data_IF_878461891199
#
_entry.id   IF_878461891199
#
_cell.length_a   1.000
_cell.length_b   1.000
_cell.length_c   1.000
_cell.angle_alpha   90.00
_cell.angle_beta   90.00
_cell.angle_gamma   90.00
#
_symmetry.space_group_name_H-M   'P 1'
#
loop_
_entity.id
_entity.type
_entity.pdbx_description
1 polymer ?
#
# COMPACT_ATOMS: atom_id res chain seq x y z
N UNK A 1 -13.83 -3.65 6.65
CA UNK A 1 -12.42 -3.17 6.56
C UNK A 1 -13.00 -2.14 5.25
N UNK A 2 -12.88 -2.85 4.01
CA UNK A 2 -13.70 -1.39 2.98
C UNK A 2 -15.24 -0.98 3.53
N UNK A 3 -16.16 -2.19 3.96
CA UNK A 3 -17.40 -1.44 4.37
C UNK A 3 -17.07 -0.62 5.46
N UNK A 4 -16.64 -0.92 6.42
CA UNK A 4 -16.64 -0.18 7.69
C UNK A 4 -16.00 1.37 7.75
N UNK A 5 -15.20 1.26 6.57
CA UNK A 5 -14.62 2.55 6.25
C UNK A 5 -15.33 3.37 5.09
N UNK A 6 -16.45 3.09 5.01
CA UNK A 6 -17.87 2.94 4.09
C UNK A 6 -16.98 3.76 2.57
N UNK A 7 -16.18 3.19 2.35
CA UNK A 7 -14.63 3.00 0.92
C UNK A 7 -15.66 2.61 -0.25
N UNK A 8 -16.52 1.37 -0.04
CA UNK A 8 -17.84 0.64 -1.04
C UNK A 8 -18.66 1.64 -1.61
N UNK A 9 -19.40 2.36 -0.71
CA UNK A 9 -20.03 3.47 -1.39
C UNK A 9 -19.45 4.58 -2.19
N UNK A 10 -18.41 5.40 -1.13
CA UNK A 10 -18.49 6.04 -1.32
C UNK A 10 -17.38 6.43 -2.95
N UNK A 11 -16.93 5.17 -3.22
CA UNK A 11 -16.08 4.52 -4.52
C UNK A 11 -17.14 4.16 -5.52
N UNK A 12 -18.37 3.98 -5.36
CA UNK A 12 -19.02 3.38 -5.85
C UNK A 12 -18.55 1.53 -6.28
N UNK A 13 -17.81 0.74 -5.66
CA UNK A 13 -17.06 -0.30 -5.93
C UNK A 13 -18.17 -1.43 -5.55
N UNK A 14 -18.62 -1.98 -6.87
CA UNK A 14 -19.20 -3.20 -6.85
C UNK A 14 -18.67 -4.17 -5.89
N UNK A 15 -19.56 -5.07 -5.22
CA UNK A 15 -18.93 -6.13 -3.91
C UNK A 15 -18.36 -7.08 -4.39
N UNK A 16 -19.17 -7.63 -5.98
CA UNK A 16 -18.45 -8.79 -6.42
C UNK A 16 -16.99 -8.49 -6.81
N UNK A 17 -17.01 -7.49 -7.80
CA UNK A 17 -15.82 -7.32 -7.83
C UNK A 17 -14.78 -6.94 -6.90
N UNK A 18 -15.11 -6.07 -5.78
CA UNK A 18 -13.99 -6.37 -4.68
C UNK A 18 -13.44 -7.46 -3.89
N UNK A 19 -14.70 -8.77 -4.01
CA UNK A 19 -14.67 -9.73 -3.69
C UNK A 19 -13.35 -10.69 -4.80
N UNK A 20 -13.64 -10.54 -5.92
CA UNK A 20 -12.61 -11.21 -6.62
C UNK A 20 -11.26 -10.28 -6.85
N UNK A 21 -11.18 -9.17 -6.30
CA UNK A 21 -10.03 -8.58 -6.38
C UNK A 21 -9.28 -9.04 -5.24
N UNK A 22 -9.53 -8.78 -3.48
CA UNK A 22 -9.65 -9.26 -2.85
C UNK A 22 -8.67 -11.33 -2.92
N UNK A 23 -10.09 -11.85 -3.49
CA UNK A 23 -9.01 -13.31 -3.86
C UNK A 23 -8.03 -13.46 -4.85
N UNK A 24 -8.21 -12.54 -5.86
CA UNK A 24 -6.97 -12.46 -6.73
C UNK A 24 -5.38 -12.09 -6.06
N UNK A 25 -5.81 -11.19 -4.97
CA UNK A 25 -4.45 -10.78 -4.50
C UNK A 25 -4.26 -11.97 -3.32
N UNK A 26 -5.26 -12.35 -3.05
CA UNK A 26 -4.72 -13.56 -2.07
C UNK A 26 -3.98 -15.29 -2.52
N UNK A 27 -4.31 -15.30 -3.93
CA UNK A 27 -3.61 -15.92 -5.28
C UNK A 27 -3.04 -15.89 -5.31
N UNK A 28 -2.36 -14.18 -5.40
CA UNK A 28 -1.00 -14.03 -6.07
C UNK A 28 -0.25 -14.14 -4.89
N UNK A 29 0.21 -14.06 -3.29
CA UNK A 29 0.87 -14.63 -2.81
C UNK A 29 1.38 -15.68 -2.77
N UNK A 30 2.50 -15.98 -2.17
CA UNK A 30 3.28 -17.73 -2.38
C UNK A 30 3.23 -17.99 -1.49
N UNK A 31 3.66 -19.43 -0.81
CA UNK A 31 3.23 -20.19 0.28
C UNK A 31 4.82 -19.80 1.11
N UNK A 32 5.25 -18.72 1.00
CA UNK A 32 6.35 -18.84 1.92
C UNK A 32 6.52 -18.42 3.49
N UNK A 33 7.62 -18.18 4.10
CA UNK A 33 7.02 -18.38 5.86
C UNK A 33 6.26 -17.78 6.42
N UNK A 34 6.74 -16.54 5.84
CA UNK A 34 6.12 -15.05 6.60
C UNK A 34 5.62 -14.01 5.71
N UNK A 35 6.19 -13.75 4.60
CA UNK A 35 5.64 -12.62 3.63
C UNK A 35 4.98 -13.12 2.66
N UNK A 36 3.67 -14.05 3.11
CA UNK A 36 2.65 -14.80 2.18
C UNK A 36 1.21 -13.95 2.39
N UNK A 37 -0.14 -14.42 2.36
CA UNK A 37 -0.85 -13.76 2.19
C UNK A 37 -1.54 -13.63 4.00
N UNK A 38 -1.03 -13.80 4.75
CA UNK A 38 -1.17 -13.48 6.05
C UNK A 38 -1.04 -12.52 6.81
N UNK A 39 0.44 -12.58 6.33
CA UNK A 39 1.14 -11.07 6.72
C UNK A 39 0.57 -10.14 6.01
N UNK A 40 -0.06 -10.02 4.73
CA UNK A 40 -0.66 -9.03 4.30
C UNK A 40 -1.93 -8.68 4.44
N UNK A 41 -2.70 -9.77 5.08
CA UNK A 41 -4.21 -9.56 5.76
C UNK A 41 -3.82 -8.53 7.01
N UNK A 42 -2.92 -9.08 7.98
CA UNK A 42 -2.37 -8.59 9.20
C UNK A 42 -2.05 -7.29 8.91
N UNK A 43 -1.01 -6.99 8.46
CA UNK A 43 -0.76 -5.87 7.81
C UNK A 43 -2.21 -4.60 7.47
N UNK A 44 -2.73 -5.39 6.75
CA UNK A 44 -4.10 -4.57 6.65
C UNK A 44 -4.46 -4.40 7.44
N UNK A 45 -5.09 -4.78 8.30
CA UNK A 45 -6.32 -5.25 9.76
C UNK A 45 -5.28 -4.42 10.76
N UNK A 46 -4.17 -4.27 11.12
CA UNK A 46 -3.80 -3.28 12.02
C UNK A 46 -3.27 -2.41 11.15
N UNK A 47 -3.67 -1.51 9.88
CA UNK A 47 -3.44 -0.60 9.50
C UNK A 47 -5.39 0.14 9.66
N UNK A 48 -6.20 -0.75 9.31
CA UNK A 48 -7.74 -0.75 9.81
C UNK A 48 -7.74 0.10 11.05
N UNK A 49 -7.24 -0.81 12.13
CA UNK A 49 -7.40 -0.69 13.69
C UNK A 49 -6.67 0.76 13.60
N UNK A 50 -5.60 0.96 13.68
CA UNK A 50 -5.02 2.72 13.78
C UNK A 50 -5.83 3.56 13.01
N UNK A 51 -6.47 3.54 12.06
CA UNK A 51 -7.16 4.07 11.08
C UNK A 51 -8.91 4.32 12.38
N UNK A 52 -9.65 3.35 12.25
CA UNK A 52 -10.50 3.42 13.38
C UNK A 52 -10.79 3.44 14.79
N UNK A 53 -9.52 3.23 15.40
CA UNK A 53 -9.25 3.39 17.11
C UNK A 53 -7.97 4.02 17.25
N UNK A 54 -7.32 4.33 16.54
CA UNK A 54 -6.21 4.86 16.76
C UNK A 54 -6.51 6.91 16.45
N UNK A 55 -7.43 7.05 16.00
CA UNK A 55 -7.69 8.38 16.08
C UNK A 55 -7.19 8.89 14.47
N UNK A 56 -6.82 8.57 13.50
CA UNK A 56 -6.38 8.61 12.13
C UNK A 56 -7.09 8.34 10.97
N UNK A 57 -8.98 8.54 11.21
CA UNK A 57 -9.51 8.36 10.42
C UNK A 57 -10.09 9.82 9.98
N UNK A 58 -10.04 10.84 11.01
CA UNK A 58 -10.20 12.21 10.59
C UNK A 58 -8.78 12.67 9.76
N UNK A 59 -8.09 12.66 9.86
CA UNK A 59 -6.55 12.52 9.60
C UNK A 59 -5.99 12.24 8.41
N UNK A 60 -6.90 11.25 7.94
CA UNK A 60 -6.40 10.41 6.28
C UNK A 60 -8.31 11.18 6.01
N UNK A 61 -7.89 11.41 4.18
CA UNK A 61 -8.90 11.57 3.77
C UNK A 61 -8.94 9.85 2.78
N UNK A 62 -10.68 9.77 2.21
CA UNK A 62 -11.02 8.84 2.14
C UNK A 62 -10.26 7.83 0.84
N UNK A 63 -9.18 8.98 -0.13
CA UNK A 63 -8.19 8.12 -1.07
C UNK A 63 -7.39 7.80 -0.54
N UNK A 64 -6.69 8.51 0.21
CA UNK A 64 -5.92 7.77 1.31
C UNK A 64 -6.27 6.49 1.91
N UNK A 65 -7.52 6.43 2.47
CA UNK A 65 -8.02 5.45 3.71
C UNK A 65 -8.22 4.10 2.14
N UNK A 66 -8.27 4.36 1.04
CA UNK A 66 -8.43 3.25 0.00
C UNK A 66 -7.29 3.25 -0.37
N UNK A 67 -6.52 4.24 -0.50
CA UNK A 67 -4.99 3.60 -0.75
C UNK A 67 -4.38 3.07 -0.14
N UNK A 68 -4.43 2.99 1.51
CA UNK A 68 -3.94 2.28 2.46
C UNK A 68 -4.16 0.97 2.09
N UNK A 69 -5.29 0.92 1.95
CA UNK A 69 -5.52 -1.37 2.17
C UNK A 69 -5.20 -1.51 1.05
N UNK A 70 -5.66 -0.69 0.08
CA UNK A 70 -5.06 -1.74 -1.39
C UNK A 70 -3.92 -1.85 -0.75
N UNK A 71 -2.81 -1.16 -0.97
CA UNK A 71 -1.42 -1.23 -0.53
C UNK A 71 -0.49 -1.96 0.71
N UNK A 72 -1.60 -2.14 1.22
CA UNK A 72 -1.46 -2.80 2.55
C UNK A 72 -1.65 -4.28 2.22
N UNK A 73 -2.83 -4.95 1.36
CA UNK A 73 -3.17 -6.23 1.22
C UNK A 73 -1.99 -6.07 -0.33
N UNK A 74 -1.11 -5.26 -0.53
CA UNK A 74 -0.57 -5.79 -1.57
C UNK A 74 1.16 -5.55 -2.13
N UNK A 75 1.21 -5.53 -0.99
CA UNK A 75 3.03 -4.96 -0.62
C UNK A 75 3.95 -6.24 -0.72
N UNK A 76 3.60 -6.82 -0.63
CA UNK A 76 4.51 -8.17 -0.51
C UNK A 76 3.84 -9.34 -1.48
N UNK A 77 2.93 -8.86 -2.91
CA UNK A 77 2.56 -10.01 -3.81
C UNK A 77 4.00 -10.36 -4.93
N UNK A 78 3.52 -11.61 -4.94
CA UNK A 78 4.61 -12.09 -5.52
C UNK A 78 6.21 -12.46 -4.81
N UNK A 79 5.94 -12.27 -3.27
CA UNK A 79 7.24 -11.89 -2.36
C UNK A 79 7.83 -13.77 -2.49
N UNK A 80 9.20 -13.61 -2.28
CA UNK A 80 9.49 -15.15 -3.34
C UNK A 80 10.84 -15.63 -1.51
N UNK A 81 10.14 -14.63 -0.40
CA UNK A 81 10.59 -15.16 0.60
C UNK A 81 12.76 -14.66 1.00
N UNK A 82 12.96 -13.93 -0.15
CA UNK A 82 14.21 -13.60 -0.33
C UNK A 82 14.17 -11.88 0.02
N UNK A 83 15.51 -11.21 -0.16
CA UNK A 83 15.32 -9.75 0.04
C UNK A 83 16.01 -8.93 -1.01
N UNK A 84 15.89 -7.71 -1.49
CA UNK A 84 16.30 -7.01 -2.44
C UNK A 84 17.92 -7.27 -2.24
N UNK A 85 18.80 -7.17 -1.25
CA UNK A 85 20.34 -7.60 -1.08
C UNK A 85 20.71 -9.00 -2.34
N UNK A 86 19.64 -9.95 -1.68
CA UNK A 86 19.47 -11.04 -2.20
C UNK A 86 19.46 -11.58 -3.65
N UNK A 87 18.49 -10.34 -3.78
CA UNK A 87 17.89 -9.98 -5.30
C UNK A 87 18.96 -9.74 -6.19
N UNK A 88 20.01 -8.70 -6.16
CA UNK A 88 20.82 -8.24 -6.53
C UNK A 88 22.25 -9.10 -6.76
N UNK A 89 22.57 -9.75 -5.45
CA UNK A 89 23.34 -11.21 -5.94
C UNK A 89 23.46 -12.08 -6.65
N UNK A 90 22.13 -12.00 -6.76
CA UNK A 90 21.87 -13.73 -7.84
C UNK A 90 21.64 -12.95 -9.22
N UNK A 91 21.66 -11.42 -9.45
CA UNK A 91 21.86 -11.04 -10.52
C UNK A 91 20.30 -11.28 -11.24
N UNK A 92 19.34 -11.12 -10.19
CA UNK A 92 17.99 -11.31 -10.90
C UNK A 92 17.31 -10.45 -11.53
N UNK A 93 16.58 -10.43 -12.74
CA UNK A 93 16.08 -10.01 -13.68
C UNK A 93 14.96 -8.57 -13.35
N UNK A 94 14.48 -9.00 -12.11
CA UNK A 94 13.87 -7.62 -11.77
C UNK A 94 15.31 -6.60 -10.85
N UNK A 95 16.00 -7.15 -10.36
CA UNK A 95 17.47 -6.29 -9.49
C UNK A 95 17.95 -5.22 -10.74
N UNK A 96 17.75 -5.93 -11.58
CA UNK A 96 18.40 -5.00 -13.76
C UNK A 96 16.98 -4.50 -13.78
N UNK A 97 15.79 -4.44 -13.81
CA UNK A 97 15.13 -3.58 -14.32
C UNK A 97 14.60 -2.37 -13.09
N UNK A 98 14.87 -2.65 -11.56
CA UNK A 98 15.12 -1.32 -10.63
C UNK A 98 16.55 -1.27 -9.81
N UNK A 99 16.60 -0.03 -9.75
CA UNK A 99 17.96 0.23 -9.24
C UNK A 99 17.77 0.02 -7.85
N UNK A 100 16.38 0.71 -7.42
CA UNK A 100 16.12 0.67 -5.94
C UNK A 100 14.95 0.16 -5.52
N UNK A 101 15.10 -0.53 -3.83
CA UNK A 101 13.99 -0.91 -3.62
C UNK A 101 12.67 -1.94 -4.83
N UNK A 102 13.83 -3.17 -4.97
CA UNK A 102 13.45 -3.95 -6.43
C UNK A 102 12.38 -4.85 -5.84
N UNK A 103 12.40 -4.91 -4.78
CA UNK A 103 10.85 -6.56 -4.80
C UNK A 103 9.51 -5.30 -4.44
N UNK A 104 9.80 -4.17 -3.69
CA UNK A 104 8.71 -3.27 -3.41
C UNK A 104 8.30 -2.66 -5.07
N UNK A 105 9.06 -2.13 -6.11
CA UNK A 105 8.58 -2.15 -7.38
C UNK A 105 8.02 -3.04 -7.89
N UNK A 106 8.55 -4.58 -8.02
CA UNK A 106 8.10 -5.79 -8.43
C UNK A 106 6.61 -5.62 -7.48
N UNK A 107 6.38 -5.95 -6.50
CA UNK A 107 4.90 -5.56 -5.64
C UNK A 107 4.07 -4.66 -5.98
N UNK A 108 4.56 -3.11 -6.04
CA UNK A 108 3.52 -2.32 -7.04
C UNK A 108 2.60 -2.69 -8.61
N UNK A 109 3.92 -3.22 -9.22
CA UNK A 109 3.64 -3.48 -10.48
C UNK A 109 2.42 -5.09 -10.64
N UNK A 110 2.61 -5.51 -9.80
CA UNK A 110 1.82 -6.73 -9.05
C UNK A 110 0.34 -6.24 -9.04
N UNK A 111 0.69 -5.29 -7.60
CA UNK A 111 -0.88 -4.64 -7.57
C UNK A 111 -1.65 -3.98 -8.95
N UNK A 112 -0.61 -3.18 -9.73
CA UNK A 112 -1.66 -2.06 -11.03
C UNK A 112 -1.97 -3.67 -11.58
N UNK A 113 -1.62 -4.58 -12.07
CA UNK A 113 -2.24 -5.69 -12.94
C UNK A 113 -3.36 -6.05 -12.36
N UNK A 114 -3.53 -6.67 -11.62
CA UNK A 114 -4.73 -6.64 -10.83
C UNK A 114 -5.49 -5.52 -10.67
N UNK A 115 -5.34 -4.63 -10.22
CA UNK A 115 -6.27 -3.25 -10.50
C UNK A 115 -6.95 -3.28 -11.76
N UNK A 116 -6.10 -3.90 -12.99
CA UNK A 116 -6.47 -3.33 -14.69
C UNK A 116 -7.02 -5.38 -14.86
N UNK A 117 -7.06 -5.75 -14.00
CA UNK A 117 -7.51 -7.22 -14.91
C UNK A 117 -8.89 -7.47 -14.69
N UNK A 118 -9.32 -8.02 -15.62
CA UNK A 118 -10.74 -8.35 -15.70
C UNK A 118 -11.76 -8.57 -14.49
N UNK A 119 -12.58 -8.00 -13.93
CA UNK A 119 -12.96 -8.06 -12.80
C UNK A 119 -12.48 -7.87 -11.58
N UNK A 120 -11.34 -7.40 -11.66
CA UNK A 120 -11.09 -6.80 -10.53
C UNK A 120 -10.52 -5.38 -10.31
N UNK A 121 -11.59 -4.51 -11.03
CA UNK A 121 -11.23 -3.17 -11.22
C UNK A 121 -11.86 -2.33 -10.34
N UNK A 122 -11.73 -2.68 -9.11
CA UNK A 122 -12.04 -1.80 -7.82
C UNK A 122 -12.11 -0.42 -7.60
N UNK A 123 -11.33 0.37 -8.68
CA UNK A 123 -11.25 1.84 -9.34
C UNK A 123 -11.83 2.02 -10.63
N UNK A 124 -12.71 1.10 -11.08
CA UNK A 124 -13.30 1.42 -11.96
C UNK A 124 -14.12 2.98 -12.69
N UNK A 125 -15.48 2.83 -11.23
CA UNK A 125 -15.47 4.31 -11.35
C UNK A 125 -14.62 5.80 -11.01
N UNK A 126 -13.79 5.81 -10.92
CA UNK A 126 -13.13 6.68 -10.48
C UNK A 126 -12.85 7.56 -11.92
N UNK A 127 -12.53 8.94 -11.94
CA UNK A 127 -11.88 9.94 -13.08
C UNK A 127 -10.24 9.73 -13.46
N UNK A 128 -10.39 10.04 -14.54
CA UNK A 128 -8.47 9.85 -14.82
C UNK A 128 -7.86 10.30 -13.55
N UNK A 129 -8.12 11.66 -13.55
CA UNK A 129 -7.46 12.06 -12.20
C UNK A 129 -7.43 11.79 -10.84
N UNK A 130 -8.70 10.93 -10.85
CA UNK A 130 -9.00 10.26 -9.10
C UNK A 130 -8.26 9.01 -9.10
N UNK A 131 -7.99 8.67 -10.25
CA UNK A 131 -6.79 7.28 -10.80
C UNK A 131 -5.73 7.23 -10.52
N UNK A 132 -5.16 8.55 -10.88
CA UNK A 132 -3.64 8.93 -11.35
C UNK A 132 -3.28 9.41 -9.69
N UNK A 133 -4.29 10.04 -8.79
CA UNK A 133 -3.90 10.43 -7.56
C UNK A 133 -3.80 9.05 -7.09
N UNK A 134 -5.03 8.11 -6.80
CA UNK A 134 -4.61 6.68 -6.09
C UNK A 134 -3.54 6.18 -6.44
N UNK A 135 -2.99 6.04 -7.49
CA UNK A 135 -2.41 4.94 -7.88
C UNK A 135 -0.87 5.73 -7.61
N UNK A 136 -0.68 6.78 -7.68
CA UNK A 136 0.45 7.54 -6.82
C UNK A 136 0.16 7.08 -5.50
N UNK A 137 -0.61 7.61 -4.46
CA UNK A 137 -0.81 7.18 -3.21
C UNK A 137 -0.65 5.52 -3.26
N UNK A 138 -1.06 4.91 -3.65
CA UNK A 138 -0.93 3.21 -3.72
C UNK A 138 1.23 2.97 -4.05
N UNK A 139 1.47 3.79 -5.12
CA UNK A 139 2.81 3.34 -5.44
C UNK A 139 4.03 4.11 -4.33
N UNK A 140 3.15 4.86 -3.71
CA UNK A 140 4.37 5.66 -2.57
C UNK A 140 4.25 4.90 -1.43
N UNK A 141 2.87 4.65 -1.17
CA UNK A 141 2.74 3.74 0.20
C UNK A 141 3.50 1.96 -0.11
N UNK A 142 3.61 1.50 -0.90
CA UNK A 142 4.48 0.09 -1.09
C UNK A 142 5.51 0.01 -0.88
N UNK A 143 6.50 1.82 -1.88
CA UNK A 143 7.91 2.24 -2.19
C UNK A 143 7.99 1.97 -0.37
N UNK A 144 7.24 2.67 0.65
CA UNK A 144 7.76 3.09 1.73
C UNK A 144 7.70 2.10 2.57
N UNK A 145 7.40 0.45 2.14
CA UNK A 145 7.63 -0.90 3.11
C UNK A 145 9.13 -0.81 2.64
N UNK A 146 9.73 -0.48 2.23
CA UNK A 146 11.34 -0.66 1.98
C UNK A 146 12.12 -0.22 3.25
N UNK A 147 12.77 -0.97 4.50
CA UNK A 147 12.82 -0.48 5.62
C UNK A 147 13.99 0.41 5.05
N UNK A 148 14.85 0.34 4.38
CA UNK A 148 15.89 1.25 3.49
C UNK A 148 15.57 2.72 3.57
N UNK A 149 14.67 2.84 2.96
CA UNK A 149 13.60 4.03 3.01
C UNK A 149 12.78 4.70 4.23
N UNK A 150 12.36 3.41 5.13
CA UNK A 150 11.74 3.91 6.57
C UNK A 150 12.99 4.35 7.44
N UNK A 151 13.97 3.68 7.06
CA UNK A 151 14.82 4.21 8.16
C UNK A 151 15.63 5.73 7.68
N UNK A 152 15.85 5.90 6.39
CA UNK A 152 16.46 6.90 6.03
C UNK A 152 15.18 8.28 6.48
N UNK A 153 13.83 7.81 6.29
CA UNK A 153 12.64 8.90 6.71
C UNK A 153 12.06 9.48 8.33
N UNK A 154 12.66 7.89 8.66
CA UNK A 154 12.07 8.38 10.69
C UNK A 154 12.31 9.07 11.53
N UNK A 155 14.22 9.88 11.24
CA UNK A 155 14.33 10.73 11.56
C UNK A 155 13.37 11.82 11.98
N UNK A 156 13.67 12.04 10.76
CA UNK A 156 12.88 13.64 10.21
C UNK A 156 11.17 13.14 10.79
N UNK A 157 10.58 12.09 11.02
CA UNK A 157 9.40 12.14 11.76
C UNK A 157 9.26 12.25 13.21
N UNK A 158 10.29 11.53 13.27
CA UNK A 158 10.63 11.69 15.03
C UNK A 158 11.02 12.89 15.72
N UNK A 159 11.25 13.72 14.56
CA UNK A 159 12.08 15.15 15.09
C UNK A 159 10.80 16.41 14.60
N UNK A 160 9.69 16.02 13.59
CA UNK A 160 8.37 16.60 13.81
C UNK A 160 7.41 16.34 14.90
N UNK A 161 7.09 15.06 15.24
CA UNK A 161 7.01 14.74 16.69
C UNK A 161 7.46 15.27 17.88
N UNK A 162 8.31 15.20 17.99
CA UNK A 162 9.20 15.28 19.41
C UNK A 162 9.08 16.66 19.54
N UNK A 163 9.27 17.76 18.57
CA UNK A 163 8.80 19.38 18.49
C UNK A 163 7.84 19.73 18.87
N UNK A 164 7.01 19.22 18.82
CA UNK A 164 5.31 19.48 18.92
C UNK A 164 4.71 20.24 17.62
N UNK A 165 5.74 20.25 16.04
CA UNK A 165 5.10 20.89 15.35
C UNK A 165 4.60 20.45 14.28
N UNK A 166 4.41 19.31 14.77
CA UNK A 166 3.11 18.03 13.74
C UNK A 166 2.17 18.74 13.32
N UNK A 167 2.14 18.68 12.43
CA UNK A 167 1.17 19.20 11.38
C UNK A 167 0.34 18.29 9.77
N UNK A 168 -0.80 17.86 10.19
CA UNK A 168 -1.00 16.76 9.78
C UNK A 168 -1.87 16.66 8.28
N UNK A 169 -2.23 18.30 8.84
CA UNK A 169 -3.78 18.37 7.60
C UNK A 169 -3.04 19.44 6.74
N UNK A 170 -2.58 21.00 7.76
CA UNK A 170 -2.07 21.85 6.55
C UNK A 170 -0.41 21.54 6.10
N UNK A 171 0.52 20.71 6.42
CA UNK A 171 1.58 20.94 5.73
C UNK A 171 1.74 19.72 4.97
N UNK A 172 2.14 19.12 3.53
CA UNK A 172 2.45 18.66 2.44
C UNK A 172 3.37 17.66 3.06
N UNK A 173 4.73 17.95 3.70
CA UNK A 173 6.03 17.65 3.93
C UNK A 173 5.84 16.54 5.07
N UNK A 174 5.29 16.95 6.11
CA UNK A 174 4.59 16.03 7.73
C UNK A 174 3.68 15.05 6.98
N UNK A 175 2.53 15.58 6.12
CA UNK A 175 1.76 14.26 6.15
C UNK A 175 2.26 13.13 4.91
N UNK A 176 3.30 13.77 3.80
CA UNK A 176 4.01 12.63 3.39
C UNK A 176 4.94 11.73 4.34
N UNK A 177 5.38 12.31 5.39
CA UNK A 177 6.40 11.14 6.25
C UNK A 177 4.89 10.83 6.83
N UNK A 178 3.65 10.47 7.08
CA UNK A 178 2.92 10.06 7.69
C UNK A 178 2.04 8.67 6.89
N UNK A 179 2.17 9.20 5.68
CA UNK A 179 1.73 8.21 4.71
C UNK A 179 2.11 7.42 4.07
#
# INVERSE_FOLDING_TARGET
MFIDLNLVEKFRINHEVLCRWVASVKRNYRPVSYHNWRHAFNVCQSCFCMIKTGGLESIFSDYEKLSLLVSCLSHDLDHRGTNNAFQAKIEHPLARLYSTSTMEHHHYNQCLMLLQSEGCEILSHLTSSEYAHVIKLVQHAILSTDLAIYFKKRNEFFNVVKSGAADWLGNDGHRELLR
#
